data_IF_129257356620
#
_entry.id   IF_129257356620
#
_cell.length_a   1.000
_cell.length_b   1.000
_cell.length_c   1.000
_cell.angle_alpha   90.00
_cell.angle_beta   90.00
_cell.angle_gamma   90.00
#
_symmetry.space_group_name_H-M   'P 1'
#
loop_
_entity.id
_entity.type
_entity.pdbx_description
1 polymer ?
2 non-polymer ?
3 non-polymer ?
4 water ?
#
# COMPACT_ATOMS: atom_id res chain seq x y z
N UNK A 1 2.90 -9.70 1.26
CA UNK A 1 3.74 -9.46 2.42
C UNK A 1 4.66 -10.63 2.70
N UNK A 2 5.94 -10.34 2.89
CA UNK A 2 6.95 -11.34 3.20
C UNK A 2 7.17 -11.34 4.72
N UNK A 3 7.25 -12.54 5.30
CA UNK A 3 7.55 -12.66 6.71
C UNK A 3 6.44 -12.27 7.64
N UNK A 4 5.19 -12.22 7.14
CA UNK A 4 4.08 -11.82 7.98
C UNK A 4 3.16 -12.96 8.35
N UNK A 5 1.87 -12.65 8.52
CA UNK A 5 0.91 -13.63 8.99
C UNK A 5 -0.48 -13.19 8.56
N UNK A 6 -1.44 -14.10 8.73
CA UNK A 6 -2.84 -13.78 8.45
C UNK A 6 -3.29 -12.62 9.32
N UNK A 7 -3.94 -11.64 8.70
CA UNK A 7 -4.64 -10.63 9.47
C UNK A 7 -5.91 -11.23 10.08
N UNK A 8 -6.40 -10.56 11.12
CA UNK A 8 -7.72 -10.87 11.67
C UNK A 8 -8.74 -9.98 10.97
N UNK A 9 -9.93 -10.54 10.71
CA UNK A 9 -10.97 -9.78 10.03
C UNK A 9 -11.28 -8.51 10.81
N UNK A 10 -11.36 -7.39 10.10
CA UNK A 10 -11.59 -6.10 10.73
C UNK A 10 -10.34 -5.44 11.30
N UNK A 11 -9.17 -6.07 11.15
CA UNK A 11 -7.94 -5.46 11.64
C UNK A 11 -7.61 -4.19 10.86
N UNK A 12 -7.84 -4.20 9.56
CA UNK A 12 -7.58 -3.05 8.69
C UNK A 12 -8.86 -2.76 7.92
N UNK A 13 -9.80 -2.03 8.55
CA UNK A 13 -11.11 -1.81 7.91
C UNK A 13 -11.04 -1.01 6.63
N UNK A 14 -9.96 -0.26 6.41
CA UNK A 14 -9.79 0.56 5.22
C UNK A 14 -9.02 -0.16 4.11
N UNK A 15 -8.57 -1.40 4.36
CA UNK A 15 -7.82 -2.13 3.35
C UNK A 15 -8.74 -2.53 2.20
N UNK A 16 -8.37 -2.14 0.99
CA UNK A 16 -9.13 -2.47 -0.21
C UNK A 16 -8.30 -3.37 -1.12
N UNK A 17 -8.99 -4.15 -1.94
CA UNK A 17 -8.36 -4.87 -3.04
C UNK A 17 -8.71 -4.14 -4.33
N UNK A 18 -7.71 -3.55 -4.97
CA UNK A 18 -7.88 -2.89 -6.25
C UNK A 18 -7.70 -3.92 -7.36
N UNK A 19 -8.73 -4.11 -8.17
CA UNK A 19 -8.74 -5.15 -9.18
C UNK A 19 -8.88 -4.54 -10.56
N UNK A 20 -8.08 -5.05 -11.51
CA UNK A 20 -8.09 -4.58 -12.88
C UNK A 20 -8.80 -5.60 -13.77
N UNK A 21 -9.49 -5.10 -14.79
CA UNK A 21 -10.29 -5.92 -15.67
C UNK A 21 -9.43 -6.46 -16.81
N UNK A 22 -9.35 -7.79 -16.91
CA UNK A 22 -8.77 -8.44 -18.06
C UNK A 22 -9.64 -9.62 -18.45
N UNK A 23 -9.04 -10.79 -18.61
CA UNK A 23 -9.80 -12.03 -18.71
C UNK A 23 -10.31 -12.37 -17.32
N UNK A 24 -11.32 -11.61 -16.90
CA UNK A 24 -11.79 -11.65 -15.52
C UNK A 24 -11.05 -10.64 -14.65
N UNK A 25 -11.59 -10.45 -13.45
CA UNK A 25 -10.92 -9.61 -12.47
C UNK A 25 -9.63 -10.26 -11.98
N UNK A 26 -8.64 -9.45 -11.67
CA UNK A 26 -7.46 -9.92 -10.97
C UNK A 26 -6.98 -8.83 -10.03
N UNK A 27 -6.66 -9.22 -8.80
CA UNK A 27 -6.10 -8.27 -7.84
C UNK A 27 -4.75 -7.78 -8.36
N UNK A 28 -4.66 -6.47 -8.59
CA UNK A 28 -3.42 -5.88 -9.08
C UNK A 28 -2.70 -5.03 -8.04
N UNK A 29 -3.42 -4.53 -7.03
CA UNK A 29 -2.84 -3.58 -6.09
C UNK A 29 -3.74 -3.51 -4.86
N UNK A 30 -3.17 -3.00 -3.77
CA UNK A 30 -3.97 -2.59 -2.64
C UNK A 30 -4.50 -1.17 -2.82
N UNK A 31 -5.49 -0.82 -2.01
CA UNK A 31 -6.00 0.54 -1.98
C UNK A 31 -6.42 0.86 -0.55
N UNK A 32 -6.72 2.14 -0.31
CA UNK A 32 -7.03 2.65 1.02
C UNK A 32 -8.34 3.41 0.95
N UNK A 33 -9.34 2.94 1.69
CA UNK A 33 -10.65 3.59 1.70
C UNK A 33 -10.57 4.86 2.56
N UNK A 34 -10.85 6.00 1.94
CA UNK A 34 -10.81 7.30 2.63
C UNK A 34 -12.18 7.80 3.04
N UNK A 35 -13.20 7.54 2.24
CA UNK A 35 -14.55 8.02 2.50
C UNK A 35 -15.52 7.12 1.73
N UNK A 36 -16.81 7.48 1.77
CA UNK A 36 -17.83 6.65 1.15
C UNK A 36 -17.59 6.45 -0.34
N UNK A 37 -17.10 7.50 -1.02
CA UNK A 37 -16.90 7.44 -2.46
C UNK A 37 -15.48 7.81 -2.87
N UNK A 38 -14.50 7.66 -1.98
CA UNK A 38 -13.13 8.06 -2.28
C UNK A 38 -12.15 7.05 -1.73
N UNK A 39 -11.16 6.69 -2.56
CA UNK A 39 -10.11 5.76 -2.16
C UNK A 39 -8.75 6.33 -2.55
N UNK A 40 -7.70 5.70 -2.03
CA UNK A 40 -6.33 6.12 -2.25
C UNK A 40 -5.48 4.91 -2.61
N UNK A 41 -4.55 5.09 -3.56
CA UNK A 41 -3.68 4.01 -3.99
C UNK A 41 -2.42 4.61 -4.57
N UNK A 42 -1.55 3.75 -5.10
CA UNK A 42 -0.34 4.21 -5.77
C UNK A 42 -0.65 4.56 -7.22
N UNK A 43 -0.03 5.64 -7.70
CA UNK A 43 -0.31 6.09 -9.07
C UNK A 43 0.14 5.07 -10.11
N UNK A 44 1.21 4.32 -9.82
CA UNK A 44 1.66 3.33 -10.79
C UNK A 44 0.69 2.15 -10.93
N UNK A 45 -0.26 2.01 -9.99
CA UNK A 45 -1.28 0.98 -10.10
C UNK A 45 -2.32 1.31 -11.16
N UNK A 46 -2.49 2.59 -11.50
CA UNK A 46 -3.56 3.02 -12.38
C UNK A 46 -3.10 3.73 -13.65
N UNK A 47 -1.88 4.23 -13.71
CA UNK A 47 -1.45 5.02 -14.86
C UNK A 47 -1.50 4.18 -16.14
N UNK A 48 -2.16 4.73 -17.17
CA UNK A 48 -2.26 4.06 -18.44
C UNK A 48 -3.27 2.93 -18.50
N UNK A 49 -4.05 2.72 -17.43
CA UNK A 49 -5.01 1.63 -17.37
C UNK A 49 -6.37 2.15 -16.95
N UNK A 50 -7.39 1.33 -17.19
CA UNK A 50 -8.75 1.66 -16.79
C UNK A 50 -9.52 0.35 -16.59
N UNK A 51 -10.72 0.48 -16.03
CA UNK A 51 -11.53 -0.69 -15.72
C UNK A 51 -11.16 -1.30 -14.39
N UNK A 52 -11.53 -0.61 -13.31
CA UNK A 52 -11.15 -1.01 -11.96
C UNK A 52 -12.37 -1.17 -11.07
N UNK A 53 -12.21 -1.99 -10.04
CA UNK A 53 -13.14 -2.07 -8.93
C UNK A 53 -12.33 -2.25 -7.66
N UNK A 54 -12.95 -1.93 -6.52
CA UNK A 54 -12.33 -2.12 -5.22
C UNK A 54 -13.24 -3.00 -4.38
N UNK A 55 -12.63 -3.92 -3.62
CA UNK A 55 -13.34 -4.78 -2.69
C UNK A 55 -13.08 -4.30 -1.27
N UNK A 56 -14.14 -4.11 -0.50
CA UNK A 56 -14.04 -3.67 0.89
C UNK A 56 -14.48 -4.80 1.81
N UNK A 57 -13.81 -4.92 2.95
CA UNK A 57 -14.15 -5.95 3.91
C UNK A 57 -13.84 -7.36 3.46
N UNK A 58 -12.97 -7.51 2.47
CA UNK A 58 -12.58 -8.83 2.01
C UNK A 58 -11.49 -9.42 2.91
N UNK A 59 -11.40 -10.75 2.89
CA UNK A 59 -10.40 -11.44 3.69
C UNK A 59 -9.69 -12.49 2.84
N UNK A 60 -10.46 -13.46 2.33
CA UNK A 60 -9.94 -14.49 1.44
C UNK A 60 -10.44 -14.18 0.04
N UNK A 61 -9.52 -13.72 -0.83
CA UNK A 61 -9.90 -13.31 -2.18
C UNK A 61 -10.61 -14.40 -2.98
N UNK A 62 -10.13 -15.65 -3.00
CA UNK A 62 -10.85 -16.68 -3.78
C UNK A 62 -12.24 -16.99 -3.23
N UNK A 63 -12.54 -16.61 -2.00
CA UNK A 63 -13.83 -16.93 -1.40
C UNK A 63 -14.94 -15.97 -1.79
N UNK A 64 -14.61 -14.88 -2.50
CA UNK A 64 -15.60 -13.86 -2.86
C UNK A 64 -16.34 -13.36 -1.62
N UNK A 65 -15.57 -13.10 -0.55
CA UNK A 65 -16.15 -12.79 0.75
C UNK A 65 -16.21 -11.29 1.05
N UNK A 66 -16.07 -10.45 0.02
CA UNK A 66 -16.10 -9.01 0.25
C UNK A 66 -17.46 -8.60 0.81
N UNK A 67 -17.43 -7.70 1.79
CA UNK A 67 -18.67 -7.20 2.36
C UNK A 67 -19.30 -6.12 1.49
N UNK A 68 -18.48 -5.30 0.84
CA UNK A 68 -18.95 -4.28 -0.08
C UNK A 68 -17.97 -4.18 -1.25
N UNK A 69 -18.41 -3.53 -2.32
CA UNK A 69 -17.56 -3.32 -3.47
C UNK A 69 -18.12 -2.18 -4.30
N UNK A 70 -17.27 -1.61 -5.16
CA UNK A 70 -17.67 -0.52 -6.01
C UNK A 70 -16.79 -0.48 -7.24
N UNK A 71 -17.41 -0.16 -8.39
CA UNK A 71 -16.64 0.20 -9.56
C UNK A 71 -15.92 1.51 -9.31
N UNK A 72 -14.79 1.70 -9.98
CA UNK A 72 -14.06 2.97 -9.92
C UNK A 72 -14.56 3.85 -11.05
N UNK A 73 -15.13 5.00 -10.71
CA UNK A 73 -15.67 5.90 -11.72
C UNK A 73 -14.57 6.70 -12.41
N UNK A 74 -13.58 7.16 -11.65
CA UNK A 74 -12.48 7.93 -12.21
C UNK A 74 -11.27 7.82 -11.29
N UNK A 75 -10.11 8.15 -11.84
CA UNK A 75 -8.85 8.12 -11.11
C UNK A 75 -8.13 9.44 -11.37
N UNK A 76 -7.54 10.01 -10.32
CA UNK A 76 -6.72 11.21 -10.43
C UNK A 76 -5.34 10.87 -9.93
N UNK A 77 -4.39 10.68 -10.85
CA UNK A 77 -3.01 10.48 -10.48
C UNK A 77 -2.34 11.82 -10.21
N UNK A 78 -1.34 11.80 -9.34
CA UNK A 78 -0.59 13.01 -9.04
C UNK A 78 -0.03 13.60 -10.33
N UNK A 79 -0.21 14.90 -10.58
CA UNK A 79 0.24 15.48 -11.85
C UNK A 79 1.74 15.36 -12.07
N UNK A 80 2.54 15.27 -11.01
CA UNK A 80 3.98 15.14 -11.13
C UNK A 80 4.46 13.70 -10.96
N UNK A 81 3.55 12.73 -11.05
CA UNK A 81 3.94 11.33 -10.98
C UNK A 81 4.87 10.98 -12.12
N UNK A 82 6.04 10.44 -11.78
CA UNK A 82 7.08 10.07 -12.75
C UNK A 82 7.39 8.59 -12.53
N UNK A 83 6.67 7.74 -13.26
CA UNK A 83 6.73 6.29 -13.03
C UNK A 83 8.13 5.74 -13.19
N UNK A 84 8.92 6.30 -14.10
CA UNK A 84 10.23 5.74 -14.42
C UNK A 84 11.37 6.69 -14.04
N UNK A 85 11.10 7.67 -13.19
CA UNK A 85 12.15 8.51 -12.65
C UNK A 85 12.74 7.91 -11.38
N UNK A 86 13.93 8.35 -11.01
CA UNK A 86 14.59 7.80 -9.82
C UNK A 86 13.72 7.96 -8.58
N UNK A 87 13.46 6.85 -7.90
CA UNK A 87 12.63 6.84 -6.72
C UNK A 87 11.13 6.84 -6.97
N UNK A 88 10.71 6.82 -8.23
CA UNK A 88 9.30 6.86 -8.62
C UNK A 88 8.60 8.00 -7.87
N UNK A 89 8.89 9.26 -8.20
CA UNK A 89 8.36 10.37 -7.40
C UNK A 89 6.85 10.50 -7.52
N UNK A 90 6.23 10.89 -6.41
CA UNK A 90 4.81 11.27 -6.37
C UNK A 90 3.90 10.13 -6.82
N UNK A 91 4.11 8.96 -6.21
CA UNK A 91 3.39 7.74 -6.58
C UNK A 91 2.12 7.60 -5.74
N UNK A 92 1.21 8.56 -5.91
CA UNK A 92 -0.08 8.56 -5.22
C UNK A 92 -1.17 8.90 -6.22
N UNK A 93 -2.38 8.43 -5.94
CA UNK A 93 -3.53 8.69 -6.80
C UNK A 93 -4.80 8.47 -6.00
N UNK A 94 -5.80 9.31 -6.25
CA UNK A 94 -7.13 9.16 -5.67
C UNK A 94 -8.06 8.52 -6.69
N UNK A 95 -9.11 7.90 -6.17
CA UNK A 95 -10.10 7.21 -7.00
C UNK A 95 -11.50 7.58 -6.53
N UNK A 96 -12.36 7.92 -7.48
CA UNK A 96 -13.77 8.16 -7.19
C UNK A 96 -14.55 6.87 -7.39
N UNK A 97 -15.32 6.48 -6.38
CA UNK A 97 -16.05 5.23 -6.37
C UNK A 97 -17.48 5.45 -6.86
N UNK A 98 -17.93 4.59 -7.77
CA UNK A 98 -19.28 4.71 -8.31
C UNK A 98 -20.34 4.41 -7.26
N UNK A 99 -20.06 3.47 -6.37
CA UNK A 99 -20.98 3.04 -5.34
C UNK A 99 -20.43 3.43 -3.97
N UNK A 100 -21.29 4.00 -3.12
CA UNK A 100 -20.87 4.40 -1.79
C UNK A 100 -20.52 3.17 -0.94
N UNK A 101 -19.39 3.25 -0.24
CA UNK A 101 -18.94 2.21 0.68
C UNK A 101 -19.16 2.73 2.10
N UNK A 102 -20.00 2.04 2.86
CA UNK A 102 -20.41 2.50 4.17
C UNK A 102 -19.47 1.97 5.25
N UNK A 103 -19.28 2.77 6.29
CA UNK A 103 -18.54 2.35 7.48
C UNK A 103 -19.45 1.43 8.30
N UNK A 104 -19.30 0.13 8.10
CA UNK A 104 -20.13 -0.85 8.77
C UNK A 104 -19.44 -2.20 8.69
N UNK A 105 -19.77 -3.08 9.63
CA UNK A 105 -19.15 -4.39 9.66
C UNK A 105 -17.64 -4.28 9.83
N UNK A 106 -16.91 -4.90 8.91
CA UNK A 106 -15.45 -4.86 8.92
C UNK A 106 -14.88 -3.80 8.00
N UNK A 107 -15.68 -2.80 7.64
CA UNK A 107 -15.29 -1.75 6.71
C UNK A 107 -15.32 -0.41 7.43
N UNK A 108 -14.25 0.37 7.30
CA UNK A 108 -14.18 1.69 7.89
C UNK A 108 -13.23 2.56 7.11
N UNK A 109 -13.27 3.86 7.41
CA UNK A 109 -12.45 4.83 6.72
C UNK A 109 -11.13 5.03 7.46
N UNK A 110 -10.05 5.17 6.69
CA UNK A 110 -8.74 5.38 7.29
C UNK A 110 -8.61 6.79 7.86
N UNK A 111 -7.80 6.91 8.89
CA UNK A 111 -7.34 8.21 9.37
C UNK A 111 -5.94 8.43 8.83
N UNK A 112 -5.74 9.55 8.15
CA UNK A 112 -4.47 9.81 7.48
C UNK A 112 -3.55 10.64 8.38
N UNK A 113 -2.25 10.46 8.19
CA UNK A 113 -1.28 11.31 8.86
C UNK A 113 -1.51 12.76 8.45
N UNK A 114 -1.35 13.66 9.41
CA UNK A 114 -1.55 15.08 9.13
C UNK A 114 -0.36 15.63 8.34
N UNK A 115 -0.58 16.79 7.72
CA UNK A 115 0.48 17.41 6.93
C UNK A 115 1.70 17.76 7.79
N UNK A 116 1.49 18.07 9.06
CA UNK A 116 2.57 18.45 9.97
C UNK A 116 3.09 17.27 10.78
N UNK A 117 2.82 16.04 10.35
CA UNK A 117 3.22 14.87 11.11
C UNK A 117 4.75 14.75 11.16
N UNK A 118 5.30 14.14 12.22
CA UNK A 118 6.74 13.86 12.23
C UNK A 118 7.10 12.73 11.27
N UNK A 119 8.38 12.43 11.14
CA UNK A 119 8.80 11.41 10.17
C UNK A 119 8.67 9.99 10.69
N UNK A 120 8.37 9.82 11.98
CA UNK A 120 8.11 8.51 12.60
C UNK A 120 9.32 7.59 12.56
N UNK A 121 10.53 8.14 12.40
CA UNK A 121 11.72 7.30 12.34
C UNK A 121 11.89 6.52 13.64
N UNK A 122 12.07 5.21 13.50
CA UNK A 122 12.20 4.33 14.65
C UNK A 122 10.90 3.80 15.21
N UNK A 123 9.75 4.27 14.71
CA UNK A 123 8.46 3.80 15.20
C UNK A 123 8.10 2.46 14.58
N UNK A 124 7.27 1.70 15.31
CA UNK A 124 6.69 0.48 14.76
C UNK A 124 5.58 0.83 13.79
N UNK A 125 5.38 -0.03 12.79
CA UNK A 125 4.34 0.16 11.81
C UNK A 125 3.97 -1.19 11.20
N UNK A 126 2.81 -1.24 10.57
CA UNK A 126 2.29 -2.46 9.96
C UNK A 126 2.08 -2.25 8.47
N UNK A 127 2.43 -3.27 7.69
CA UNK A 127 2.12 -3.34 6.27
C UNK A 127 1.08 -4.43 6.05
N UNK A 128 0.09 -4.16 5.20
CA UNK A 128 -0.97 -5.12 4.94
C UNK A 128 -1.24 -5.19 3.44
N UNK A 129 -1.89 -6.27 3.03
CA UNK A 129 -2.20 -6.47 1.63
C UNK A 129 -2.23 -7.95 1.28
N UNK A 130 -2.58 -8.21 0.01
CA UNK A 130 -2.63 -9.56 -0.52
C UNK A 130 -1.45 -9.87 -1.43
N UNK A 131 -0.34 -9.14 -1.29
CA UNK A 131 0.82 -9.37 -2.13
C UNK A 131 1.40 -10.76 -1.93
N UNK A 132 2.37 -11.08 -2.78
CA UNK A 132 3.01 -12.39 -2.71
C UNK A 132 3.68 -12.59 -1.35
N UNK A 133 3.67 -13.84 -0.88
CA UNK A 133 4.31 -14.17 0.38
C UNK A 133 5.81 -14.35 0.24
N UNK A 134 6.31 -14.53 -0.98
CA UNK A 134 7.73 -14.73 -1.23
C UNK A 134 8.02 -14.25 -2.64
N UNK A 135 9.22 -13.69 -2.83
CA UNK A 135 9.57 -13.10 -4.12
C UNK A 135 9.57 -14.10 -5.26
N UNK A 136 9.79 -15.38 -4.97
CA UNK A 136 9.84 -16.40 -6.01
C UNK A 136 8.48 -17.01 -6.30
N UNK A 137 7.45 -16.71 -5.51
CA UNK A 137 6.13 -17.27 -5.73
C UNK A 137 5.54 -16.80 -7.05
N UNK A 138 4.72 -17.65 -7.66
CA UNK A 138 4.06 -17.30 -8.91
C UNK A 138 2.89 -16.35 -8.69
N UNK A 139 2.15 -16.52 -7.60
CA UNK A 139 0.90 -15.81 -7.39
C UNK A 139 0.87 -15.06 -6.07
N UNK A 140 -0.24 -14.36 -5.86
CA UNK A 140 -0.43 -13.52 -4.69
C UNK A 140 -0.99 -14.35 -3.53
N UNK A 141 -1.17 -13.72 -2.39
CA UNK A 141 -1.70 -14.40 -1.22
C UNK A 141 -3.23 -14.49 -1.29
N UNK A 142 -3.76 -15.58 -0.77
CA UNK A 142 -5.20 -15.76 -0.76
C UNK A 142 -5.85 -15.04 0.41
N UNK A 143 -5.24 -15.10 1.59
CA UNK A 143 -5.75 -14.45 2.79
C UNK A 143 -4.96 -13.19 3.08
N UNK A 144 -5.67 -12.15 3.50
CA UNK A 144 -5.03 -10.87 3.81
C UNK A 144 -3.93 -11.05 4.83
N UNK A 145 -2.75 -10.51 4.52
CA UNK A 145 -1.57 -10.62 5.37
C UNK A 145 -1.23 -9.28 6.00
N UNK A 146 -0.47 -9.33 7.08
CA UNK A 146 0.10 -8.15 7.67
C UNK A 146 1.39 -8.52 8.38
N UNK A 147 2.23 -7.52 8.63
CA UNK A 147 3.50 -7.73 9.32
C UNK A 147 3.86 -6.46 10.07
N UNK A 148 4.54 -6.64 11.20
CA UNK A 148 5.02 -5.51 12.00
C UNK A 148 6.47 -5.25 11.60
N UNK A 149 6.80 -3.97 11.41
CA UNK A 149 8.16 -3.59 11.01
C UNK A 149 8.47 -2.23 11.64
N UNK A 150 9.58 -1.63 11.20
CA UNK A 150 10.10 -0.42 11.83
C UNK A 150 10.35 0.65 10.77
N UNK A 151 9.78 1.84 10.98
CA UNK A 151 10.04 2.97 10.11
C UNK A 151 11.49 3.44 10.29
N UNK A 152 12.13 3.80 9.18
CA UNK A 152 13.50 4.27 9.20
C UNK A 152 13.59 5.67 8.60
N UNK A 153 14.65 6.38 8.98
CA UNK A 153 14.88 7.72 8.46
C UNK A 153 15.35 7.67 7.01
N UNK A 154 15.32 8.82 6.35
CA UNK A 154 15.68 8.89 4.93
C UNK A 154 17.09 8.35 4.69
N UNK A 155 18.07 8.82 5.48
CA UNK A 155 19.43 8.35 5.31
C UNK A 155 19.57 6.87 5.65
N UNK A 156 18.88 6.43 6.71
CA UNK A 156 18.90 5.02 7.07
C UNK A 156 18.33 4.15 5.95
N UNK A 157 17.27 4.62 5.30
CA UNK A 157 16.70 3.89 4.17
C UNK A 157 17.72 3.72 3.05
N UNK A 158 18.39 4.81 2.66
CA UNK A 158 19.33 4.76 1.56
C UNK A 158 20.57 3.95 1.90
N UNK A 159 20.98 3.96 3.18
CA UNK A 159 22.12 3.14 3.58
C UNK A 159 21.80 1.66 3.43
N UNK A 160 20.55 1.27 3.70
CA UNK A 160 20.14 -0.12 3.59
C UNK A 160 19.81 -0.52 2.16
N UNK A 161 19.84 0.41 1.21
CA UNK A 161 19.54 0.16 -0.18
C UNK A 161 20.80 -0.31 -0.93
N UNK A 162 20.63 -0.98 -2.06
CA UNK A 162 21.78 -1.22 -2.94
C UNK A 162 22.42 0.11 -3.34
N UNK A 163 23.74 0.10 -3.45
CA UNK A 163 24.48 1.35 -3.62
C UNK A 163 24.04 2.09 -4.88
N UNK A 164 23.56 1.38 -5.89
CA UNK A 164 23.11 2.00 -7.13
C UNK A 164 21.64 2.41 -7.09
N UNK A 165 20.94 2.16 -5.98
CA UNK A 165 19.53 2.52 -5.85
C UNK A 165 19.32 3.29 -4.55
N UNK A 166 20.11 4.34 -4.33
CA UNK A 166 19.95 5.19 -3.16
C UNK A 166 19.06 6.38 -3.52
N UNK A 167 17.80 6.07 -3.81
CA UNK A 167 16.86 7.05 -4.33
C UNK A 167 15.68 7.31 -3.38
N UNK A 168 15.83 6.97 -2.10
CA UNK A 168 14.78 7.29 -1.13
C UNK A 168 14.83 8.77 -0.82
N UNK A 169 13.66 9.41 -0.80
CA UNK A 169 13.53 10.84 -0.56
C UNK A 169 12.71 11.08 0.69
N UNK A 170 12.66 12.36 1.10
CA UNK A 170 11.83 12.73 2.25
C UNK A 170 10.35 12.53 1.95
N UNK A 171 9.96 12.60 0.68
CA UNK A 171 8.58 12.32 0.30
C UNK A 171 8.24 10.83 0.40
N UNK A 172 9.23 9.98 0.66
CA UNK A 172 9.02 8.58 0.94
C UNK A 172 9.00 8.32 2.44
N UNK A 173 8.39 7.20 2.81
CA UNK A 173 8.55 6.63 4.15
C UNK A 173 8.86 5.16 3.97
N UNK A 174 10.02 4.73 4.48
CA UNK A 174 10.44 3.35 4.28
C UNK A 174 10.46 2.60 5.61
N UNK A 175 10.37 1.28 5.51
CA UNK A 175 10.43 0.39 6.66
C UNK A 175 11.41 -0.73 6.34
N UNK A 176 12.05 -1.24 7.38
CA UNK A 176 13.00 -2.34 7.22
C UNK A 176 13.27 -2.96 8.57
N UNK A 177 13.29 -4.29 8.61
CA UNK A 177 13.69 -5.02 9.80
C UNK A 177 15.19 -5.23 9.80
N UNK A 178 15.79 -5.17 10.99
CA UNK A 178 17.21 -5.46 11.10
C UNK A 178 17.52 -6.93 10.83
N UNK A 179 16.54 -7.81 11.01
CA UNK A 179 16.69 -9.21 10.61
C UNK A 179 16.55 -9.40 9.11
N UNK A 180 16.05 -8.41 8.39
CA UNK A 180 15.90 -8.51 6.94
C UNK A 180 14.93 -9.59 6.51
N UNK A 181 13.84 -9.76 7.25
CA UNK A 181 12.90 -10.85 7.01
C UNK A 181 11.50 -10.40 6.66
N UNK A 182 11.21 -9.10 6.71
CA UNK A 182 9.85 -8.59 6.50
C UNK A 182 9.86 -7.54 5.41
N UNK A 183 8.71 -7.39 4.76
CA UNK A 183 8.56 -6.36 3.75
C UNK A 183 7.33 -6.60 2.90
N UNK A 184 7.11 -5.67 1.97
CA UNK A 184 6.05 -5.78 1.00
C UNK A 184 6.54 -6.51 -0.25
N UNK A 185 5.59 -6.81 -1.14
CA UNK A 185 5.84 -7.59 -2.33
C UNK A 185 4.80 -7.24 -3.38
N UNK A 186 5.04 -7.65 -4.62
CA UNK A 186 4.11 -7.39 -5.71
C UNK A 186 2.70 -7.82 -5.34
N UNK A 187 1.74 -6.93 -5.58
CA UNK A 187 0.39 -7.09 -5.11
C UNK A 187 0.05 -6.28 -3.88
N UNK A 188 1.05 -5.84 -3.13
CA UNK A 188 0.85 -4.98 -1.97
C UNK A 188 0.87 -3.50 -2.33
N UNK A 189 1.35 -3.14 -3.52
CA UNK A 189 1.47 -1.74 -3.90
C UNK A 189 0.12 -1.04 -3.85
N UNK A 190 0.14 0.22 -3.42
CA UNK A 190 -1.07 0.99 -3.25
C UNK A 190 -1.75 0.80 -1.90
N UNK A 191 -1.33 -0.19 -1.11
CA UNK A 191 -1.93 -0.44 0.18
C UNK A 191 -1.37 0.47 1.24
N UNK A 192 -1.90 0.32 2.46
CA UNK A 192 -1.53 1.23 3.55
C UNK A 192 -0.36 0.73 4.40
N UNK A 193 0.40 1.70 4.89
CA UNK A 193 1.29 1.49 6.03
C UNK A 193 0.59 2.07 7.25
N UNK A 194 0.29 1.22 8.23
CA UNK A 194 -0.45 1.63 9.42
C UNK A 194 0.52 1.86 10.55
N UNK A 195 0.42 3.04 11.18
CA UNK A 195 1.29 3.39 12.29
C UNK A 195 1.00 2.49 13.49
N UNK A 196 2.06 2.12 14.21
CA UNK A 196 1.94 1.33 15.41
C UNK A 196 2.03 -0.17 15.16
N UNK A 197 2.23 -0.90 16.26
CA UNK A 197 2.32 -2.35 16.21
C UNK A 197 0.98 -3.05 16.35
N UNK A 198 -0.01 -2.39 16.98
CA UNK A 198 -1.32 -2.98 17.16
C UNK A 198 -2.33 -1.87 17.38
N UNK A 199 -3.60 -2.22 17.25
CA UNK A 199 -4.67 -1.25 17.45
C UNK A 199 -4.78 -0.27 16.30
N UNK A 200 -5.67 0.69 16.49
CA UNK A 200 -5.92 1.69 15.46
C UNK A 200 -4.70 2.59 15.29
N UNK A 201 -4.30 2.79 14.05
CA UNK A 201 -3.20 3.68 13.73
C UNK A 201 -3.48 4.45 12.46
N UNK A 202 -2.86 5.62 12.36
CA UNK A 202 -2.98 6.42 11.15
C UNK A 202 -2.33 5.70 9.97
N UNK A 203 -2.89 5.90 8.78
CA UNK A 203 -2.24 5.46 7.56
C UNK A 203 -1.16 6.49 7.23
N UNK A 204 0.10 6.07 7.28
CA UNK A 204 1.22 6.98 7.11
C UNK A 204 1.99 6.75 5.83
N UNK A 205 1.66 5.71 5.07
CA UNK A 205 2.36 5.45 3.82
C UNK A 205 1.48 4.70 2.84
N UNK A 206 1.84 4.81 1.57
CA UNK A 206 1.20 4.09 0.47
C UNK A 206 2.28 3.28 -0.23
N UNK A 207 2.07 1.96 -0.31
CA UNK A 207 3.09 1.07 -0.85
C UNK A 207 3.48 1.47 -2.27
N UNK A 208 4.79 1.64 -2.50
CA UNK A 208 5.29 2.14 -3.78
C UNK A 208 6.24 1.16 -4.44
N UNK A 209 7.43 0.94 -3.89
CA UNK A 209 8.41 0.10 -4.58
C UNK A 209 9.33 -0.58 -3.58
N UNK A 210 10.08 -1.56 -4.10
CA UNK A 210 11.04 -2.31 -3.33
C UNK A 210 12.14 -2.84 -4.23
N UNK A 211 12.94 -3.77 -3.72
CA UNK A 211 14.12 -4.27 -4.43
C UNK A 211 13.92 -5.76 -4.73
N UNK A 212 14.35 -6.18 -5.92
CA UNK A 212 14.32 -7.58 -6.31
C UNK A 212 15.64 -8.01 -6.91
N UNK A 213 15.70 -9.29 -7.27
CA UNK A 213 16.88 -9.86 -7.90
C UNK A 213 16.44 -10.88 -8.95
N UNK A 214 17.35 -11.52 -9.70
CA UNK A 214 16.90 -12.40 -10.80
C UNK A 214 15.98 -13.55 -10.37
N UNK A 215 15.92 -13.90 -9.09
CA UNK A 215 15.09 -15.03 -8.67
C UNK A 215 13.95 -14.62 -7.74
N UNK A 216 13.99 -13.45 -7.12
CA UNK A 216 12.92 -13.02 -6.23
C UNK A 216 12.54 -11.59 -6.56
N UNK A 217 11.26 -11.37 -6.90
CA UNK A 217 10.79 -10.05 -7.30
C UNK A 217 10.76 -9.07 -6.12
N UNK A 218 10.80 -9.57 -4.90
CA UNK A 218 10.84 -8.72 -3.71
C UNK A 218 11.80 -9.35 -2.72
N UNK A 219 12.52 -8.51 -1.98
CA UNK A 219 13.55 -8.98 -1.04
C UNK A 219 13.39 -8.25 0.27
N UNK A 220 13.11 -8.95 1.38
CA UNK A 220 13.10 -8.29 2.69
C UNK A 220 14.48 -7.87 3.16
N UNK A 221 15.54 -8.30 2.47
CA UNK A 221 16.89 -7.86 2.81
C UNK A 221 17.09 -6.37 2.59
N UNK A 222 16.23 -5.74 1.82
CA UNK A 222 16.27 -4.32 1.52
C UNK A 222 14.95 -3.67 1.93
N UNK A 223 14.94 -2.36 2.16
CA UNK A 223 13.72 -1.72 2.66
C UNK A 223 12.58 -1.76 1.65
N UNK A 224 11.38 -1.59 2.17
CA UNK A 224 10.18 -1.39 1.36
C UNK A 224 9.80 0.09 1.42
N UNK A 225 9.64 0.70 0.25
CA UNK A 225 9.47 2.15 0.15
C UNK A 225 8.00 2.47 -0.06
N UNK A 226 7.48 3.40 0.73
CA UNK A 226 6.11 3.86 0.63
C UNK A 226 6.11 5.36 0.35
N UNK A 227 5.04 5.84 -0.27
CA UNK A 227 4.84 7.27 -0.39
C UNK A 227 4.36 7.83 0.94
N UNK A 228 5.06 8.85 1.44
CA UNK A 228 4.76 9.39 2.76
C UNK A 228 3.45 10.16 2.73
N UNK A 229 2.47 9.71 3.52
CA UNK A 229 1.15 10.32 3.50
C UNK A 229 1.21 11.76 3.97
N UNK A 230 2.00 12.04 5.00
CA UNK A 230 2.10 13.41 5.51
C UNK A 230 2.61 14.36 4.44
N UNK A 231 3.52 13.90 3.58
CA UNK A 231 4.01 14.73 2.50
C UNK A 231 2.92 15.04 1.48
N UNK A 232 2.01 14.09 1.25
CA UNK A 232 0.99 14.21 0.22
C UNK A 232 -0.40 14.48 0.79
N UNK A 233 -0.50 14.77 2.10
CA UNK A 233 -1.81 14.88 2.74
C UNK A 233 -2.66 15.98 2.11
N UNK A 234 -2.08 17.17 1.94
CA UNK A 234 -2.84 18.28 1.38
C UNK A 234 -3.28 17.98 -0.05
N UNK A 235 -2.45 17.29 -0.83
CA UNK A 235 -2.83 16.96 -2.19
C UNK A 235 -3.93 15.91 -2.21
N UNK A 236 -3.83 14.89 -1.36
CA UNK A 236 -4.85 13.83 -1.33
C UNK A 236 -6.20 14.42 -0.95
N UNK A 237 -6.22 15.27 0.09
CA UNK A 237 -7.48 15.88 0.51
C UNK A 237 -8.10 16.74 -0.58
N UNK A 238 -7.27 17.39 -1.39
CA UNK A 238 -7.75 18.32 -2.40
C UNK A 238 -8.09 17.65 -3.73
N UNK A 239 -7.73 16.39 -3.93
CA UNK A 239 -7.94 15.72 -5.20
C UNK A 239 -8.63 14.37 -5.04
#
# INVERSE_FOLDING_TARGET
IVGGQDATRGMFPYQLSLQHMGAGWYHTCGAILLAANKALTAAHCTEGREGFRVLAGAHVLPANDQEQESDVASVTEHPEFDRFGPGIPNDVATMALATAINAAGNVGYATLAAANAPDYAGDQARLSGWGKLHGADDGIADTLQYVVTTVRSTADCNARMPEHIQNVMDQHICVHSDTGTTGSCQGDSGGPMTHGASGSGNVIGVTSWGIGNPVESCLPDFPSVYARVSYFRAWIDAN
#
